data_IF_332047211058
#
_entry.id   IF_332047211058
#
_cell.length_a   1.000
_cell.length_b   1.000
_cell.length_c   1.000
_cell.angle_alpha   90.00
_cell.angle_beta   90.00
_cell.angle_gamma   90.00
#
_symmetry.space_group_name_H-M   'P 1'
#
loop_
_entity.id
_entity.type
_entity.pdbx_description
1 polymer ?
#
# COMPACT_ATOMS: atom_id res chain seq x y z
N UNK A 1 0.90 -34.85 27.05
CA UNK A 1 0.26 -33.45 26.50
C UNK A 1 -0.40 -34.00 25.40
N UNK A 2 -1.56 -32.97 25.74
CA UNK A 2 -2.73 -33.26 24.79
C UNK A 2 -2.40 -32.42 23.60
N UNK A 3 -2.68 -33.01 23.03
CA UNK A 3 -2.66 -31.97 21.45
C UNK A 3 -3.64 -30.87 21.43
N UNK A 4 -3.69 -29.38 21.40
CA UNK A 4 -4.86 -28.79 21.31
C UNK A 4 -5.55 -29.10 20.01
N UNK A 5 -7.19 -29.72 19.66
CA UNK A 5 -7.62 -29.71 18.87
C UNK A 5 -7.69 -28.79 17.64
N UNK A 6 -7.62 -29.61 16.31
CA UNK A 6 -7.66 -28.77 14.97
C UNK A 6 -8.64 -27.84 15.05
N UNK A 7 -9.17 -26.81 15.12
CA UNK A 7 -10.56 -26.61 14.42
C UNK A 7 -10.93 -27.04 13.05
N UNK A 8 -11.83 -28.08 13.07
CA UNK A 8 -12.21 -27.88 11.67
C UNK A 8 -12.72 -26.77 11.07
N UNK A 9 -12.53 -26.36 9.58
CA UNK A 9 -12.87 -25.97 8.86
C UNK A 9 -14.70 -25.98 8.72
N UNK A 10 -15.26 -25.10 8.95
CA UNK A 10 -16.87 -25.09 8.78
C UNK A 10 -17.16 -25.21 7.33
N UNK A 11 -18.07 -25.97 7.01
CA UNK A 11 -18.50 -26.44 5.60
C UNK A 11 -19.21 -25.00 5.54
N UNK A 12 -19.05 -24.55 5.17
CA UNK A 12 -20.58 -22.87 5.01
C UNK A 12 -21.38 -23.63 4.09
N UNK A 13 -22.16 -23.13 3.74
CA UNK A 13 -23.18 -23.91 3.55
C UNK A 13 -23.55 -22.54 2.94
N UNK A 14 -24.00 -22.95 1.38
CA UNK A 14 -24.57 -21.55 0.08
C UNK A 14 -25.36 -20.66 0.89
N UNK A 15 -26.22 -20.50 1.99
CA UNK A 15 -27.16 -19.94 2.50
C UNK A 15 -26.36 -18.91 3.74
N UNK A 16 -25.04 -19.50 3.80
CA UNK A 16 -23.94 -18.74 5.07
C UNK A 16 -23.26 -17.81 3.98
N UNK A 17 -23.07 -17.96 3.00
CA UNK A 17 -22.15 -17.69 2.37
C UNK A 17 -22.76 -16.05 1.28
N UNK A 18 -23.64 -16.26 1.34
CA UNK A 18 -25.15 -15.20 0.39
C UNK A 18 -25.17 -14.22 1.66
N UNK A 19 -25.28 -14.83 2.90
CA UNK A 19 -25.90 -14.02 4.29
C UNK A 19 -24.35 -12.69 4.54
N UNK A 20 -22.80 -13.45 4.43
CA UNK A 20 -21.99 -13.01 4.67
C UNK A 20 -21.45 -11.89 3.69
N UNK A 21 -21.99 -12.33 2.22
CA UNK A 21 -21.79 -11.36 1.28
C UNK A 21 -22.58 -9.86 1.44
N UNK A 22 -23.96 -10.27 1.74
CA UNK A 22 -25.27 -8.95 2.53
C UNK A 22 -24.59 -8.49 3.67
N UNK A 23 -24.07 -8.86 4.45
CA UNK A 23 -23.31 -8.02 5.64
C UNK A 23 -22.10 -7.77 5.42
N UNK A 24 -21.22 -7.89 4.79
CA UNK A 24 -20.01 -7.14 4.09
C UNK A 24 -20.22 -5.93 2.98
N UNK A 25 -21.39 -6.12 2.23
CA UNK A 25 -21.93 -5.33 1.24
C UNK A 25 -22.51 -3.94 2.10
N UNK A 26 -23.44 -4.11 3.31
CA UNK A 26 -23.85 -3.30 4.32
C UNK A 26 -22.62 -2.99 4.95
N UNK A 27 -21.42 -3.69 5.65
CA UNK A 27 -20.51 -2.90 6.15
C UNK A 27 -19.78 -1.86 5.67
N UNK A 28 -19.39 -2.39 4.09
CA UNK A 28 -18.39 -0.81 2.97
C UNK A 28 -19.53 -0.49 2.87
N UNK A 29 -21.20 -0.07 3.00
CA UNK A 29 -21.96 1.46 3.01
C UNK A 29 -21.99 1.94 4.20
N UNK A 30 -21.46 1.35 4.86
CA UNK A 30 -21.69 1.78 6.44
C UNK A 30 -20.89 2.87 6.92
N UNK A 31 -21.21 3.78 8.30
CA UNK A 31 -20.10 4.51 9.05
C UNK A 31 -18.92 3.33 9.78
N UNK A 32 -17.58 4.01 9.95
CA UNK A 32 -17.13 2.83 10.69
C UNK A 32 -17.71 2.56 12.06
N UNK A 33 -18.52 2.58 13.16
CA UNK A 33 -18.88 2.27 13.86
C UNK A 33 -19.98 0.90 14.13
N UNK A 34 -20.22 1.30 12.89
CA UNK A 34 -21.63 0.33 12.39
C UNK A 34 -20.97 -0.92 11.79
N UNK A 35 -20.00 -0.24 10.64
CA UNK A 35 -19.27 -1.32 10.00
C UNK A 35 -18.15 -2.50 10.82
N UNK A 36 -18.09 -2.07 12.20
CA UNK A 36 -17.41 -2.33 13.19
C UNK A 36 -18.53 -3.49 13.62
N UNK A 37 -19.19 -2.86 14.20
CA UNK A 37 -20.43 -3.84 15.15
C UNK A 37 -20.99 -4.77 13.85
N UNK A 38 -21.06 -4.82 12.69
CA UNK A 38 -21.57 -5.71 11.80
C UNK A 38 -20.37 -6.68 11.58
N UNK A 39 -19.51 -6.49 11.44
CA UNK A 39 -18.09 -7.70 11.34
C UNK A 39 -17.67 -7.78 12.53
N UNK A 40 -18.02 -7.86 13.68
CA UNK A 40 -17.52 -8.56 14.56
C UNK A 40 -17.79 -9.77 15.29
N UNK A 41 -18.74 -9.96 14.36
CA UNK A 41 -19.25 -11.54 14.65
C UNK A 41 -18.70 -12.72 13.65
N UNK A 42 -17.47 -12.34 12.25
CA UNK A 42 -17.13 -12.94 11.29
C UNK A 42 -16.07 -13.86 11.69
N UNK A 43 -16.14 -14.12 13.01
CA UNK A 43 -15.16 -15.05 13.32
C UNK A 43 -15.35 -16.55 13.18
N UNK A 44 -14.16 -17.13 12.50
CA UNK A 44 -13.90 -18.47 11.74
C UNK A 44 -14.29 -18.21 10.23
N UNK A 45 -14.18 -17.41 9.72
CA UNK A 45 -14.72 -17.19 7.85
C UNK A 45 -13.17 -16.48 7.39
N UNK A 46 -12.67 -17.73 7.04
CA UNK A 46 -11.01 -17.22 6.92
C UNK A 46 -11.20 -16.67 5.29
N UNK A 47 -10.93 -17.84 5.00
CA UNK A 47 -11.21 -17.35 2.97
C UNK A 47 -12.31 -16.84 2.54
N UNK A 48 -13.65 -17.24 3.29
CA UNK A 48 -14.84 -17.07 2.83
C UNK A 48 -14.98 -15.30 2.68
N UNK A 49 -14.63 -14.20 3.54
CA UNK A 49 -14.63 -13.05 3.78
C UNK A 49 -13.73 -12.59 2.27
N UNK A 50 -12.39 -12.83 2.14
CA UNK A 50 -12.08 -12.43 0.87
C UNK A 50 -12.90 -12.68 -0.34
N UNK A 51 -13.11 -14.06 -0.42
CA UNK A 51 -14.32 -14.62 -1.83
C UNK A 51 -14.94 -13.66 -2.15
N UNK A 52 -16.14 -13.32 -0.78
CA UNK A 52 -17.06 -12.92 -0.90
C UNK A 52 -16.93 -11.52 -1.06
N UNK A 53 -15.78 -10.35 -0.59
CA UNK A 53 -15.40 -9.61 -0.76
C UNK A 53 -14.88 -9.53 -2.33
N UNK A 54 -14.15 -10.35 -3.29
CA UNK A 54 -13.58 -10.39 -4.22
C UNK A 54 -15.18 -10.03 -5.51
N UNK A 55 -16.04 -11.35 -4.77
CA UNK A 55 -17.21 -10.89 -5.78
C UNK A 55 -17.78 -9.77 -5.46
N UNK A 56 -18.05 -8.46 -4.12
CA UNK A 56 -18.58 -7.77 -4.05
C UNK A 56 -17.93 -6.79 -5.05
N UNK A 57 -16.63 -6.41 -4.92
CA UNK A 57 -15.84 -5.70 -5.72
C UNK A 57 -15.74 -5.62 -7.03
N UNK A 58 -16.49 -6.59 -7.82
CA UNK A 58 -16.54 -7.33 -9.01
C UNK A 58 -17.67 -6.79 -9.47
N UNK A 59 -18.89 -6.32 -8.47
CA UNK A 59 -20.11 -5.72 -8.56
C UNK A 59 -20.12 -4.11 -8.31
N UNK A 60 -18.94 -3.83 -7.67
CA UNK A 60 -18.80 -2.26 -7.42
C UNK A 60 -17.95 -1.48 -8.29
N UNK A 61 -18.55 -0.28 -8.80
CA UNK A 61 -18.21 0.74 -10.01
C UNK A 61 -17.14 1.30 -9.28
N UNK A 62 -17.65 1.87 -8.26
CA UNK A 62 -17.01 3.06 -7.14
C UNK A 62 -16.02 2.71 -6.27
N UNK A 63 -14.92 3.42 -5.88
CA UNK A 63 -13.91 3.14 -5.12
C UNK A 63 -14.59 3.27 -3.37
N UNK A 64 -14.48 2.17 -2.99
CA UNK A 64 -15.71 2.28 -1.61
C UNK A 64 -14.14 2.22 -0.41
N UNK A 65 -12.86 2.18 -0.86
CA UNK A 65 -11.63 2.12 0.01
C UNK A 65 -11.08 3.36 0.46
N UNK A 66 -12.36 4.30 1.36
CA UNK A 66 -11.17 5.35 1.87
C UNK A 66 -10.78 4.94 3.17
N UNK A 67 -9.36 5.38 3.52
CA UNK A 67 -8.73 5.07 4.66
C UNK A 67 -9.58 4.66 5.73
N UNK A 68 -9.39 3.73 6.68
CA UNK A 68 -9.74 3.28 7.97
C UNK A 68 -10.77 2.80 7.78
N UNK A 69 -11.11 2.04 7.15
CA UNK A 69 -12.60 1.15 7.29
C UNK A 69 -12.23 -0.19 8.07
N UNK A 70 -13.12 -0.46 8.85
CA UNK A 70 -12.86 -1.37 9.79
C UNK A 70 -13.52 -2.73 8.69
N UNK A 71 -14.13 -2.59 7.28
CA UNK A 71 -13.98 -4.03 6.85
C UNK A 71 -12.54 -3.88 6.27
N UNK A 72 -11.96 -3.28 6.33
CA UNK A 72 -10.25 -3.86 5.32
C UNK A 72 -9.49 -4.27 6.73
N UNK A 73 -9.49 -3.44 8.33
CA UNK A 73 -9.13 -4.00 9.15
C UNK A 73 -9.26 -5.49 9.49
N UNK A 74 -10.24 -5.80 9.39
CA UNK A 74 -11.21 -7.51 9.38
C UNK A 74 -10.01 -8.25 8.36
N UNK A 75 -10.50 -7.76 6.58
CA UNK A 75 -10.31 -8.80 6.14
C UNK A 75 -8.01 -9.03 5.86
N UNK A 76 -7.70 -8.20 6.22
CA UNK A 76 -6.51 -8.15 6.62
C UNK A 76 -5.95 -9.08 7.88
N UNK A 77 -6.86 -8.66 8.86
CA UNK A 77 -6.79 -9.55 10.00
C UNK A 77 -7.14 -10.91 9.56
N UNK A 78 -8.26 -11.23 9.06
CA UNK A 78 -8.43 -12.76 8.01
C UNK A 78 -7.53 -13.28 7.23
N UNK A 79 -7.04 -12.30 6.25
CA UNK A 79 -5.94 -12.79 5.55
C UNK A 79 -4.40 -13.07 6.27
N UNK A 80 -3.86 -12.67 7.03
CA UNK A 80 -2.65 -12.93 7.72
C UNK A 80 -3.03 -14.31 8.27
N UNK A 81 -4.90 -15.02 8.86
CA UNK A 81 -4.84 -15.68 9.52
C UNK A 81 -4.82 -17.09 8.61
N UNK A 82 -4.83 -16.93 7.39
CA UNK A 82 -4.59 -17.93 6.31
C UNK A 82 -3.29 -18.64 6.01
N UNK A 83 -3.40 -19.50 5.41
CA UNK A 83 -2.34 -20.45 5.42
C UNK A 83 -1.34 -19.80 3.83
N UNK A 84 -0.20 -19.96 4.31
CA UNK A 84 0.51 -19.43 2.71
C UNK A 84 -0.18 -20.01 1.23
N UNK A 85 -0.35 -21.36 1.45
CA UNK A 85 -0.75 -21.79 0.05
C UNK A 85 -2.40 -21.19 -0.46
N UNK A 86 -3.22 -20.83 0.60
CA UNK A 86 -4.80 -20.16 0.34
C UNK A 86 -4.57 -18.66 -0.08
N UNK A 87 -3.57 -18.54 0.64
CA UNK A 87 -3.18 -16.48 0.81
C UNK A 87 -2.83 -16.45 -0.52
N UNK A 88 -1.45 -17.11 -1.51
CA UNK A 88 -1.25 -16.69 -2.83
C UNK A 88 -2.14 -17.52 -4.02
N UNK A 89 -3.38 -18.17 -3.09
CA UNK A 89 -4.25 -18.53 -4.60
C UNK A 89 -5.36 -17.28 -4.38
N UNK A 90 -5.35 -16.38 -3.23
CA UNK A 90 -6.30 -15.27 -3.47
C UNK A 90 -5.51 -14.36 -3.76
N UNK A 91 -4.16 -14.23 -3.37
CA UNK A 91 -3.12 -13.13 -4.44
C UNK A 91 -3.10 -13.11 -5.76
N UNK A 92 -2.71 -14.27 -6.44
CA UNK A 92 -3.23 -15.01 -7.83
C UNK A 92 -4.90 -14.16 -8.30
N UNK A 93 -5.58 -14.27 -7.63
CA UNK A 93 -7.25 -14.45 -7.91
C UNK A 93 -7.30 -12.74 -8.11
N UNK A 94 -6.66 -11.78 -7.05
CA UNK A 94 -6.62 -10.32 -7.31
C UNK A 94 -5.70 -9.61 -8.63
N UNK A 95 -4.47 -10.70 -8.67
CA UNK A 95 -3.41 -9.97 -9.30
C UNK A 95 -4.38 -10.71 -11.23
N UNK A 96 -5.11 -12.02 -10.98
CA UNK A 96 -5.71 -12.10 -12.44
C UNK A 96 -7.04 -11.17 -12.55
N UNK A 97 -7.54 -10.74 -11.38
CA UNK A 97 -8.78 -9.98 -12.18
C UNK A 97 -8.07 -8.33 -12.35
N UNK A 98 -6.67 -7.79 -11.86
CA UNK A 98 -6.24 -6.80 -12.14
C UNK A 98 -5.95 -6.84 -13.97
N UNK A 99 -4.87 -7.79 -14.16
CA UNK A 99 -4.55 -7.75 -15.37
C UNK A 99 -5.62 -8.38 -16.54
N UNK A 100 -7.28 -8.98 -16.22
CA UNK A 100 -7.91 -8.91 -17.03
C UNK A 100 -9.36 -8.00 -17.09
N UNK A 101 -9.12 -7.36 -16.14
CA UNK A 101 -10.66 -6.41 -16.13
C UNK A 101 -9.98 -5.04 -16.22
N UNK A 102 -8.39 -4.41 -17.05
CA UNK A 102 -7.80 -3.05 -17.60
C UNK A 102 -8.92 -2.33 -18.06
N UNK A 103 -9.44 -1.60 -17.89
CA UNK A 103 -10.19 -0.60 -18.43
C UNK A 103 -11.51 -0.37 -17.63
N UNK A 104 -12.00 -1.44 -16.70
CA UNK A 104 -13.23 -1.14 -16.00
C UNK A 104 -12.89 -0.03 -14.59
N UNK A 105 -13.56 0.50 -14.13
CA UNK A 105 -13.30 1.32 -12.82
C UNK A 105 -12.96 0.51 -11.74
N UNK A 106 -13.36 -1.03 -11.20
CA UNK A 106 -13.18 -1.41 -10.61
C UNK A 106 -11.77 -2.29 -9.97
N UNK A 107 -10.79 -1.86 -11.04
CA UNK A 107 -9.22 -2.22 -10.94
C UNK A 107 -8.47 -1.43 -9.82
N UNK A 108 -8.86 0.25 -9.56
CA UNK A 108 -8.52 0.96 -8.44
C UNK A 108 -8.68 0.09 -7.29
N UNK A 109 -10.02 -0.04 -7.04
CA UNK A 109 -10.63 -1.24 -5.73
C UNK A 109 -9.35 -2.55 -5.43
N UNK A 110 -9.26 -2.99 -6.88
CA UNK A 110 -8.81 -4.84 -6.23
C UNK A 110 -6.88 -4.11 -6.07
N UNK A 111 -6.66 -3.14 -6.97
CA UNK A 111 -5.54 -2.82 -6.57
C UNK A 111 -5.07 -1.98 -5.15
N UNK A 112 -6.26 -1.48 -4.67
CA UNK A 112 -5.99 -0.80 -3.13
C UNK A 112 -6.13 -2.12 -2.07
N UNK A 113 -6.89 -3.08 -2.67
CA UNK A 113 -6.88 -3.86 -1.74
C UNK A 113 -5.53 -4.77 -1.53
N UNK A 114 -5.50 -5.12 -2.89
CA UNK A 114 -3.91 -6.11 -2.81
C UNK A 114 -2.28 -5.12 -2.13
N UNK A 115 -2.52 -3.45 -2.32
CA UNK A 115 -1.65 -2.90 -1.51
C UNK A 115 -1.70 -3.40 0.10
N UNK A 116 -3.12 -3.39 0.29
CA UNK A 116 -3.29 -3.51 1.92
C UNK A 116 -3.02 -5.03 2.42
N UNK A 117 -3.34 -5.81 1.57
CA UNK A 117 -3.19 -7.38 2.09
C UNK A 117 -1.44 -7.89 1.84
N UNK A 118 -0.62 -7.07 0.84
CA UNK A 118 0.46 -6.91 0.78
C UNK A 118 0.91 -6.43 2.30
N UNK A 119 0.90 -5.56 3.09
CA UNK A 119 1.50 -4.71 3.82
C UNK A 119 0.87 -5.19 4.87
N UNK A 120 -0.09 -6.28 4.90
CA UNK A 120 -0.68 -7.26 6.13
C UNK A 120 0.54 -8.17 5.93
N UNK A 121 1.04 -9.17 4.87
CA UNK A 121 2.28 -9.88 5.23
C UNK A 121 2.88 -9.92 5.93
N UNK A 122 3.43 -10.37 6.91
CA UNK A 122 4.49 -10.73 8.12
C UNK A 122 5.50 -11.53 6.72
N UNK A 123 6.07 -10.89 6.46
CA UNK A 123 7.74 -11.37 5.97
C UNK A 123 8.00 -12.45 6.39
N UNK A 124 8.34 -12.61 7.94
CA UNK A 124 8.83 -13.33 8.61
C UNK A 124 8.45 -14.53 8.75
N UNK A 125 7.04 -14.62 9.21
CA UNK A 125 5.78 -16.00 8.74
C UNK A 125 5.81 -16.70 7.41
N UNK A 126 5.65 -16.18 6.42
CA UNK A 126 5.35 -16.81 5.18
C UNK A 126 6.70 -16.43 4.19
N UNK A 127 7.69 -16.99 4.01
CA UNK A 127 8.47 -17.24 2.80
C UNK A 127 7.82 -16.78 1.79
N UNK A 128 7.05 -18.62 1.53
CA UNK A 128 6.64 -18.73 0.12
C UNK A 128 5.56 -17.78 -0.29
N UNK A 129 5.10 -16.98 0.65
CA UNK A 129 4.12 -16.11 0.15
C UNK A 129 4.82 -14.79 -0.50
N UNK A 130 5.63 -14.32 0.47
CA UNK A 130 6.55 -13.07 -0.11
C UNK A 130 7.53 -13.35 -1.33
N UNK A 131 7.82 -14.69 -0.98
CA UNK A 131 8.79 -14.75 -2.77
C UNK A 131 7.52 -15.26 -3.31
N UNK A 132 6.42 -14.88 -3.58
CA UNK A 132 5.21 -15.20 -4.55
C UNK A 132 5.05 -13.80 -5.06
N UNK A 133 4.86 -12.31 -4.07
CA UNK A 133 4.80 -11.43 -4.10
C UNK A 133 5.42 -10.64 -5.26
N UNK A 134 6.64 -11.05 -4.12
CA UNK A 134 7.68 -10.36 -4.83
C UNK A 134 8.20 -10.79 -6.23
N UNK A 135 7.54 -11.41 -6.96
CA UNK A 135 7.71 -12.24 -8.51
C UNK A 135 6.79 -11.58 -9.09
N UNK A 136 5.44 -11.63 -8.59
CA UNK A 136 4.77 -11.08 -9.40
C UNK A 136 4.11 -9.73 -9.64
N UNK A 137 3.81 -9.13 -8.45
CA UNK A 137 4.15 -7.54 -7.90
C UNK A 137 4.81 -6.46 -9.37
N UNK A 138 5.98 -7.12 -9.65
CA UNK A 138 6.68 -6.65 -10.62
C UNK A 138 5.99 -6.25 -12.45
N UNK A 139 5.47 -8.10 -12.49
CA UNK A 139 4.77 -7.46 -13.88
C UNK A 139 3.11 -7.15 -13.62
N UNK A 140 2.71 -7.31 -12.45
CA UNK A 140 1.27 -6.52 -12.08
C UNK A 140 1.75 -4.52 -12.17
N UNK A 141 2.37 -3.99 -11.82
CA UNK A 141 3.02 -2.92 -11.67
C UNK A 141 3.30 -2.84 -13.27
N UNK A 142 3.95 -3.12 -13.97
CA UNK A 142 4.55 -3.09 -15.15
C UNK A 142 3.29 -2.50 -15.97
N UNK A 143 1.93 -3.87 -16.34
CA UNK A 143 0.96 -3.51 -16.88
C UNK A 143 0.52 -2.72 -16.43
N UNK A 144 -0.36 -2.18 -15.51
CA UNK A 144 -0.80 -1.04 -14.85
C UNK A 144 -0.55 0.37 -15.21
N UNK A 145 1.36 0.27 -15.57
CA UNK A 145 1.96 1.31 -16.19
C UNK A 145 1.58 1.53 -17.62
N UNK A 146 1.56 0.53 -18.29
CA UNK A 146 1.27 0.55 -19.59
C UNK A 146 -0.01 0.70 -19.88
N UNK A 147 -0.97 0.66 -18.85
CA UNK A 147 -2.11 1.01 -19.38
C UNK A 147 -3.01 2.28 -18.69
N UNK A 148 -1.76 2.89 -18.86
CA UNK A 148 -2.08 4.55 -17.85
C UNK A 148 -2.86 4.71 -16.40
N UNK A 149 -2.58 3.41 -15.47
CA UNK A 149 -2.59 3.34 -14.22
C UNK A 149 -1.92 3.30 -13.20
N UNK A 150 -1.28 4.88 -13.61
CA UNK A 150 -0.11 5.12 -13.08
C UNK A 150 -0.16 5.39 -11.50
N UNK A 151 -1.34 5.95 -10.62
CA UNK A 151 -1.77 5.86 -9.81
C UNK A 151 -1.58 4.18 -8.89
N UNK A 152 -2.33 3.73 -9.54
CA UNK A 152 -2.18 2.50 -9.09
C UNK A 152 -1.07 1.78 -9.23
N UNK A 153 -0.01 1.91 -10.14
CA UNK A 153 0.87 1.16 -10.35
C UNK A 153 2.04 2.08 -9.31
N UNK A 154 2.39 3.35 -8.93
CA UNK A 154 3.14 3.80 -8.18
C UNK A 154 2.49 3.56 -6.36
N UNK A 155 1.60 3.15 -6.44
CA UNK A 155 0.56 2.45 -5.10
C UNK A 155 1.47 1.14 -4.58
N UNK A 156 1.07 0.07 -5.85
CA UNK A 156 1.80 -1.23 -5.73
C UNK A 156 3.49 -1.33 -5.66
N UNK A 157 3.99 -0.54 -6.27
CA UNK A 157 5.49 -0.36 -6.16
C UNK A 157 5.69 0.68 -5.39
N UNK A 158 5.56 1.38 -4.21
CA UNK A 158 5.39 1.30 -2.54
C UNK A 158 5.58 0.47 -1.71
N UNK A 159 4.36 -0.67 -2.00
CA UNK A 159 3.79 -1.81 -1.47
C UNK A 159 5.07 -2.78 -1.20
N UNK A 160 5.64 -2.75 -2.38
CA UNK A 160 7.10 -3.85 -3.03
C UNK A 160 7.83 -2.87 -2.69
N UNK A 161 8.17 -2.10 -2.64
CA UNK A 161 9.39 -1.42 -1.97
C UNK A 161 9.25 -1.48 -0.34
N UNK A 162 8.05 -1.14 0.05
CA UNK A 162 8.53 -1.82 1.57
C UNK A 162 8.82 -3.16 1.69
N UNK A 163 8.16 -3.65 1.11
CA UNK A 163 7.96 -5.47 1.06
C UNK A 163 9.72 -5.60 1.36
N UNK A 164 10.61 -5.19 -0.13
CA UNK A 164 11.80 -4.99 0.00
C UNK A 164 12.52 -5.02 0.88
N UNK A 165 12.73 -3.83 1.39
CA UNK A 165 13.05 -3.39 2.41
C UNK A 165 12.96 -4.13 3.85
N UNK A 166 11.91 -4.46 3.95
CA UNK A 166 11.53 -5.74 5.08
C UNK A 166 12.44 -6.99 4.82
N UNK A 167 12.76 -7.64 3.75
CA UNK A 167 13.25 -8.59 3.27
C UNK A 167 14.80 -8.54 3.66
N UNK A 168 15.05 -6.99 3.24
CA UNK A 168 16.76 -6.74 3.02
C UNK A 168 17.16 -6.70 4.88
N UNK A 169 16.45 -6.18 5.86
CA UNK A 169 16.95 -6.52 7.15
C UNK A 169 16.77 -7.51 7.69
N UNK A 170 15.93 -8.81 6.90
CA UNK A 170 15.86 -9.75 7.64
C UNK A 170 16.26 -11.31 6.61
N UNK A 171 17.07 -11.10 5.72
CA UNK A 171 17.19 -11.96 4.41
C UNK A 171 18.52 -11.68 3.87
N UNK A 172 19.42 -12.96 3.24
CA UNK A 172 20.36 -12.14 2.44
C UNK A 172 20.21 -11.34 1.29
N UNK A 173 21.07 -9.81 1.04
CA UNK A 173 20.03 -8.70 0.62
C UNK A 173 20.25 -9.05 -0.84
N UNK A 174 21.04 -10.16 -1.17
CA UNK A 174 21.19 -9.95 -3.07
C UNK A 174 19.97 -10.33 -4.23
N UNK A 175 18.39 -10.70 -3.13
CA UNK A 175 17.57 -11.21 -4.17
C UNK A 175 16.45 -9.59 -4.56
N UNK A 176 17.13 -8.94 -3.85
CA UNK A 176 15.92 -7.51 -4.03
C UNK A 176 16.57 -6.53 -5.17
N UNK A 177 18.05 -6.49 -5.34
CA UNK A 177 18.30 -5.91 -6.28
C UNK A 177 18.10 -6.38 -7.65
N UNK A 178 18.07 -7.59 -7.75
CA UNK A 178 17.77 -7.88 -9.70
C UNK A 178 16.09 -8.02 -9.70
N UNK A 179 15.23 -7.91 -8.04
CA UNK A 179 14.19 -7.33 -9.18
C UNK A 179 13.88 -6.09 -8.80
N UNK A 180 14.50 -4.93 -8.67
CA UNK A 180 13.96 -3.55 -8.94
C UNK A 180 14.32 -3.35 -10.52
N UNK A 181 15.44 -3.69 -10.93
CA UNK A 181 16.28 -3.08 -12.11
C UNK A 181 15.04 -4.13 -13.28
N UNK A 182 14.13 -5.36 -13.08
CA UNK A 182 13.25 -5.75 -13.92
C UNK A 182 12.13 -4.94 -13.46
N UNK A 183 11.68 -4.41 -12.09
CA UNK A 183 10.66 -3.61 -11.97
C UNK A 183 10.67 -2.59 -13.17
N UNK A 184 10.96 -1.68 -12.59
CA UNK A 184 11.35 0.03 -13.23
C UNK A 184 11.74 0.05 -14.16
N UNK A 185 11.44 0.54 -15.44
CA UNK A 185 11.35 0.63 -16.68
C UNK A 185 12.27 2.32 -16.62
N UNK A 186 12.92 2.42 -17.38
CA UNK A 186 13.84 3.89 -18.21
C UNK A 186 12.72 5.01 -17.63
N UNK A 187 10.78 4.89 -18.25
CA UNK A 187 9.83 5.99 -18.29
C UNK A 187 9.72 5.78 -17.19
N UNK A 188 9.55 4.87 -16.01
CA UNK A 188 8.79 4.71 -14.83
C UNK A 188 9.75 5.71 -13.76
N UNK A 189 11.12 5.46 -14.34
CA UNK A 189 12.28 6.33 -13.06
C UNK A 189 12.15 7.86 -13.36
N UNK A 190 11.85 8.21 -14.59
CA UNK A 190 11.65 9.89 -14.72
C UNK A 190 9.91 9.90 -14.03
N UNK A 191 9.17 9.71 -13.54
CA UNK A 191 8.39 9.52 -12.73
C UNK A 191 8.70 10.75 -11.66
N UNK A 192 8.19 11.25 -11.08
CA UNK A 192 9.13 11.95 -9.89
C UNK A 192 9.14 10.89 -8.37
N UNK A 193 7.19 10.39 -8.69
CA UNK A 193 7.36 9.68 -7.67
C UNK A 193 8.30 8.48 -7.20
N UNK A 194 8.58 7.94 -8.76
CA UNK A 194 9.01 6.84 -8.28
C UNK A 194 10.37 7.30 -8.15
N UNK A 195 11.55 8.36 -8.73
CA UNK A 195 12.75 8.71 -8.35
C UNK A 195 12.49 8.97 -7.05
N UNK A 196 11.41 9.57 -6.01
CA UNK A 196 11.25 9.56 -4.58
C UNK A 196 11.61 8.22 -4.02
N UNK A 197 10.24 7.32 -4.24
CA UNK A 197 10.90 5.90 -3.64
C UNK A 197 11.51 5.27 -4.40
N UNK A 198 12.77 5.32 -5.28
CA UNK A 198 13.85 4.50 -5.02
C UNK A 198 14.82 4.93 -4.40
N UNK A 199 14.88 6.28 -4.04
CA UNK A 199 16.18 6.54 -2.63
C UNK A 199 16.37 5.90 -1.96
N UNK A 200 14.63 5.05 -1.20
CA UNK A 200 15.08 4.50 0.20
C UNK A 200 15.84 2.78 -0.09
N UNK A 201 15.79 2.15 -1.63
CA UNK A 201 16.72 1.20 -1.96
C UNK A 201 17.94 1.03 -2.37
N UNK A 202 18.51 2.15 -2.86
CA UNK A 202 19.66 2.53 -3.63
C UNK A 202 20.78 3.56 -2.50
N UNK A 203 20.66 3.48 -1.06
CA UNK A 203 21.32 4.60 -0.46
C UNK A 203 22.36 5.16 -0.70
N UNK A 204 23.45 3.96 -1.17
CA UNK A 204 24.64 4.10 -1.48
C UNK A 204 25.28 3.79 -2.97
N UNK A 205 24.17 3.86 -3.97
CA UNK A 205 25.08 3.81 -5.68
C UNK A 205 25.65 4.98 -5.98
N UNK A 206 26.72 4.70 -6.40
CA UNK A 206 28.10 5.75 -6.73
C UNK A 206 27.30 6.17 -8.11
N UNK A 207 26.69 5.00 -8.79
CA UNK A 207 25.53 5.10 -10.26
C UNK A 207 24.43 5.80 -9.85
N UNK A 208 24.34 6.49 -9.10
CA UNK A 208 23.19 7.83 -8.57
C UNK A 208 22.80 8.37 -10.20
N UNK A 209 21.55 8.21 -10.56
CA UNK A 209 21.07 9.22 -11.45
C UNK A 209 20.75 10.36 -10.22
N UNK A 210 21.80 11.39 -10.67
CA UNK A 210 20.87 12.91 -9.50
C UNK A 210 19.95 12.95 -10.11
N UNK A 211 19.02 11.89 -9.77
CA UNK A 211 17.61 11.87 -10.13
C UNK A 211 17.09 13.22 -8.79
N UNK A 212 18.12 14.37 -9.82
CA UNK A 212 16.99 15.79 -9.47
C UNK A 212 15.23 15.99 -8.93
N UNK A 213 15.27 15.60 -8.04
CA UNK A 213 14.32 15.86 -7.05
C UNK A 213 13.75 17.42 -7.65
N UNK A 214 12.87 17.94 -8.69
CA UNK A 214 12.61 19.46 -8.80
C UNK A 214 11.47 19.08 -8.35
N UNK A 215 10.87 20.83 -7.26
CA UNK A 215 9.92 20.70 -6.53
C UNK A 215 8.34 20.85 -8.12
N UNK A 216 8.75 21.48 -8.96
CA UNK A 216 7.96 21.71 -9.70
C UNK A 216 7.52 19.92 -10.76
N UNK A 217 8.26 19.27 -10.72
CA UNK A 217 8.27 17.89 -11.15
C UNK A 217 7.28 17.23 -10.10
N UNK A 218 7.37 17.22 -9.10
CA UNK A 218 6.50 16.80 -7.59
C UNK A 218 4.62 17.84 -7.84
N UNK A 219 4.87 18.87 -8.24
CA UNK A 219 3.52 19.88 -8.15
C UNK A 219 2.94 19.20 -9.21
N UNK A 220 3.79 18.91 -10.41
CA UNK A 220 3.40 18.36 -11.64
C UNK A 220 2.17 16.86 -11.67
N UNK A 221 2.88 16.21 -10.41
CA UNK A 221 2.02 14.63 -10.17
C UNK A 221 0.82 14.96 -10.49
N UNK A 222 0.35 13.97 -11.05
CA UNK A 222 -1.63 13.38 -11.11
C UNK A 222 -2.29 13.88 -9.57
N UNK A 223 -3.06 15.04 -9.79
CA UNK A 223 -3.98 15.04 -8.23
C UNK A 223 -5.26 14.73 -8.31
N UNK A 224 -5.82 14.67 -7.73
CA UNK A 224 -7.34 13.80 -7.67
C UNK A 224 -8.09 14.48 -6.37
N UNK A 225 -9.06 14.70 -6.44
CA UNK A 225 -9.91 15.33 -5.28
C UNK A 225 -10.17 13.73 -4.21
N UNK A 226 -10.10 12.59 -4.72
CA UNK A 226 -9.87 11.66 -3.99
C UNK A 226 -8.84 11.65 -3.69
N UNK A 227 -7.87 11.43 -2.17
CA UNK A 227 -6.89 11.64 -2.00
C UNK A 227 -6.12 10.25 -2.05
N UNK A 228 -6.46 9.07 -1.72
CA UNK A 228 -6.36 7.48 -2.22
C UNK A 228 -6.02 7.71 -3.87
N UNK A 229 -6.70 8.11 -4.74
CA UNK A 229 -6.28 8.14 -6.00
C UNK A 229 -5.08 9.56 -6.38
N UNK A 230 -5.23 10.17 -5.53
CA UNK A 230 -3.88 11.44 -5.94
C UNK A 230 -2.93 11.40 -5.79
N UNK A 231 -1.76 11.26 -6.89
CA UNK A 231 -0.46 10.85 -6.63
C UNK A 231 0.42 11.76 -5.76
N UNK A 232 0.10 12.85 -6.33
CA UNK A 232 0.65 14.17 -5.00
C UNK A 232 0.48 13.52 -3.14
N UNK A 233 -0.90 13.00 -3.23
CA UNK A 233 -1.64 12.68 -1.79
C UNK A 233 0.02 11.63 -1.14
N UNK A 234 -0.24 10.59 -2.45
CA UNK A 234 0.67 9.56 -2.12
C UNK A 234 1.95 9.73 -2.04
N UNK A 235 2.66 10.65 -2.44
CA UNK A 235 3.73 11.47 -2.40
C UNK A 235 4.20 12.05 -1.06
N UNK A 236 3.47 12.50 -0.38
CA UNK A 236 3.32 13.20 0.73
C UNK A 236 3.29 12.48 1.65
N UNK A 237 2.46 11.23 2.36
CA UNK A 237 2.39 10.33 2.78
C UNK A 237 3.60 9.42 2.76
N UNK A 238 4.27 9.01 1.33
CA UNK A 238 5.54 8.45 1.27
C UNK A 238 6.76 9.48 1.60
N UNK A 239 6.51 10.36 1.71
CA UNK A 239 7.98 11.00 1.80
C UNK A 239 7.88 11.12 4.03
N UNK A 240 6.90 11.59 4.19
CA UNK A 240 6.30 11.62 5.66
C UNK A 240 6.65 10.39 6.52
N UNK A 241 6.48 9.28 5.74
CA UNK A 241 6.50 8.06 6.70
C UNK A 241 7.83 7.70 6.34
N UNK A 242 8.60 7.78 5.31
CA UNK A 242 9.90 7.12 5.34
C UNK A 242 11.27 8.95 5.52
N UNK A 243 10.83 9.95 5.87
CA UNK A 243 11.23 11.09 6.09
C UNK A 243 12.91 10.67 6.77
N UNK A 244 13.13 9.63 8.27
CA UNK A 244 14.14 9.53 8.86
C UNK A 244 15.12 8.86 7.76
N UNK A 245 14.39 8.07 7.13
CA UNK A 245 15.26 7.69 6.12
C UNK A 245 15.91 8.66 4.82
N UNK A 246 14.99 9.32 4.25
CA UNK A 246 15.72 10.36 3.31
C UNK A 246 16.29 11.44 3.86
N UNK A 247 16.31 11.46 5.42
CA UNK A 247 16.83 12.42 6.22
C UNK A 247 18.30 12.26 6.30
N UNK A 248 18.88 10.66 5.88
CA UNK A 248 19.63 9.83 6.09
C UNK A 248 20.65 9.90 4.83
N UNK A 249 19.94 9.66 3.28
CA UNK A 249 20.24 9.13 2.07
C UNK A 249 20.07 10.19 1.08
N UNK A 250 19.48 11.56 1.50
CA UNK A 250 19.79 12.56 0.71
C UNK A 250 20.03 13.79 1.19
N UNK A 251 21.02 14.67 -0.33
CA UNK A 251 21.41 15.88 0.06
C UNK A 251 20.66 16.66 0.67
N UNK A 252 20.64 17.89 1.40
CA UNK A 252 19.99 18.80 2.17
C UNK A 252 19.14 19.55 0.73
N UNK A 253 19.34 19.85 -0.29
CA UNK A 253 19.02 20.37 -0.78
C UNK A 253 17.30 19.47 -1.83
N UNK A 254 17.84 18.10 -1.94
CA UNK A 254 16.64 17.17 -1.93
C UNK A 254 15.69 17.28 -0.88
N UNK A 255 16.14 17.31 0.60
CA UNK A 255 15.42 17.24 1.63
C UNK A 255 14.70 18.43 2.11
N UNK A 256 15.36 19.34 1.60
CA UNK A 256 14.13 20.93 0.93
C UNK A 256 13.26 20.69 0.30
N UNK A 257 13.91 20.41 -0.68
CA UNK A 257 12.50 20.52 -1.96
C UNK A 257 11.35 19.39 -1.92
N UNK A 258 12.12 17.98 -0.94
CA UNK A 258 10.72 17.02 -0.62
C UNK A 258 9.84 17.79 0.64
N UNK A 259 10.26 18.79 1.99
CA UNK A 259 9.56 19.21 2.57
C UNK A 259 9.16 20.58 2.06
N UNK A 260 9.46 21.42 1.32
CA UNK A 260 8.75 22.57 0.58
C UNK A 260 7.24 21.61 -0.27
N UNK A 261 7.44 20.56 -0.98
CA UNK A 261 6.32 19.85 -1.52
C UNK A 261 5.29 19.59 -0.59
N UNK A 262 5.92 19.30 0.58
CA UNK A 262 4.82 18.40 1.66
C UNK A 262 4.14 19.31 1.59
N UNK A 263 4.61 21.17 2.30
CA UNK A 263 4.23 21.89 3.05
C UNK A 263 3.12 22.63 1.87
N UNK A 264 3.49 22.84 0.64
CA UNK A 264 2.74 23.35 -0.18
C UNK A 264 1.38 22.40 -0.67
N UNK A 265 1.62 21.21 -0.66
CA UNK A 265 0.10 20.41 -0.71
C UNK A 265 -0.70 20.11 0.33
N UNK A 266 -0.13 20.23 1.71
CA UNK A 266 -0.79 20.57 2.68
C UNK A 266 -1.17 22.31 3.04
N UNK A 267 -1.03 22.92 2.00
CA UNK A 267 -1.39 24.25 2.47
C UNK A 267 -2.67 24.33 1.38
N UNK A 268 -2.45 23.94 -0.34
CA UNK A 268 -3.22 23.57 -0.94
C UNK A 268 -4.80 22.70 -0.38
N UNK A 269 -4.25 21.98 0.40
CA UNK A 269 -5.25 20.95 0.90
C UNK A 269 -6.16 21.31 1.87
N UNK A 270 -5.79 22.32 2.66
CA UNK A 270 -6.11 23.06 3.77
C UNK A 270 -6.86 24.50 3.27
N UNK A 271 -6.74 25.00 2.37
CA UNK A 271 -7.27 26.37 1.76
C UNK A 271 -6.10 27.75 2.50
N UNK A 272 -5.30 27.09 3.41
CA UNK A 272 -4.41 27.95 3.82
C UNK A 272 -3.80 28.78 3.68
N UNK A 273 -3.83 30.28 3.67
CA UNK A 273 -3.02 31.21 3.23
C UNK A 273 -2.38 31.91 4.24
N UNK A 274 -2.27 31.50 5.25
CA UNK A 274 -1.67 32.36 6.45
C UNK A 274 -0.51 31.20 7.27
N UNK A 275 0.37 32.08 7.75
CA UNK A 275 1.23 31.35 8.26
C UNK A 275 1.15 30.35 9.90
N UNK A 276 0.55 30.49 10.41
CA UNK A 276 0.01 30.06 11.62
C UNK A 276 0.03 28.20 11.25
N UNK A 277 -0.60 28.09 10.66
CA UNK A 277 -0.66 26.34 9.28
C UNK A 277 0.28 25.82 9.34
N UNK A 278 1.62 26.84 8.59
CA UNK A 278 3.07 25.83 8.71
C UNK A 278 3.63 26.00 9.97
N UNK A 279 2.91 26.36 10.95
CA UNK A 279 3.34 25.84 12.84
C UNK A 279 3.03 24.25 12.55
N UNK A 280 1.65 23.81 12.45
CA UNK A 280 1.28 22.47 12.56
C UNK A 280 2.10 21.62 11.34
N UNK A 281 2.36 22.15 10.51
CA UNK A 281 3.21 21.15 9.38
C UNK A 281 4.76 20.76 9.81
N UNK A 282 5.16 21.81 10.11
CA UNK A 282 6.09 21.96 10.85
C UNK A 282 6.15 20.94 12.24
N UNK A 283 5.31 20.90 12.96
CA UNK A 283 5.12 20.40 14.56
C UNK A 283 4.97 18.75 14.02
N UNK A 284 4.01 18.92 12.81
CA UNK A 284 4.06 17.31 11.82
C UNK A 284 4.96 16.55 11.42
N UNK A 285 6.25 17.43 10.79
CA UNK A 285 7.63 17.12 10.26
C UNK A 285 8.63 16.85 11.41
N UNK A 286 8.19 17.94 12.74
CA UNK A 286 9.19 17.56 14.09
C UNK A 286 8.80 16.13 14.82
N UNK A 287 7.50 16.00 15.19
CA UNK A 287 7.24 14.75 15.68
C UNK A 287 7.52 13.31 14.81
N UNK A 288 7.18 13.49 13.22
CA UNK A 288 8.17 12.09 12.88
C UNK A 288 9.57 12.33 12.75
N UNK A 289 10.16 13.60 13.24
CA UNK A 289 12.10 13.63 13.46
C UNK A 289 12.01 12.60 14.61
N UNK A 290 11.40 13.59 16.00
CA UNK A 290 11.88 12.95 17.39
C UNK A 290 11.35 11.69 17.73
N UNK A 291 9.95 11.02 17.10
CA UNK A 291 10.40 9.62 16.86
C UNK A 291 11.76 9.14 16.86
N UNK A 292 12.21 8.84 15.92
CA UNK A 292 13.63 8.63 15.13
C UNK A 292 14.52 8.72 17.01
N UNK A 293 14.61 9.37 18.03
CA UNK A 293 15.64 9.35 18.41
C UNK A 293 15.55 8.66 19.89
N UNK A 294 14.53 8.60 20.18
CA UNK A 294 14.12 7.33 21.50
C UNK A 294 14.26 6.00 21.44
N UNK A 295 14.15 5.49 19.76
CA UNK A 295 14.92 4.28 19.59
C UNK A 295 16.65 4.12 19.31
N UNK A 296 17.04 4.88 19.56
CA UNK A 296 18.48 5.40 18.97
C UNK A 296 19.41 4.54 20.39
N UNK A 297 19.26 5.05 21.80
CA UNK A 297 19.46 4.56 22.81
C UNK A 297 19.28 3.09 23.35
N UNK A 298 19.53 1.89 22.99
CA UNK A 298 19.30 0.61 23.58
C UNK A 298 19.93 -0.36 23.01
#
# INVERSE_FOLDING_TARGET
MVSPPSKKAKHSSEPEVEVLQKTLRQALLSNDASSEALLKNFTGFGKEIIDALIVILKSCKVFQFSSTSPVLHAVCQHFSSLGATTAIERFRELRDVILNSTGTECVSNFTFLMEKLVGSVHVLRYDKLSSEICSDLPSIITFLWKNSKHVEACRLAKALVELLLVAKWYRDGNQSEMQLEKTFSAEMLKCPYTAVLMILLNPQSSTRPNAKIELSALMNLPSNDIRELCLRSQAVDLILSFLPSYYTYCSHEQIQTMLEFVILQYMEACNVSDKDSIVDVLILVLKNLSTVEEDGEG
#
